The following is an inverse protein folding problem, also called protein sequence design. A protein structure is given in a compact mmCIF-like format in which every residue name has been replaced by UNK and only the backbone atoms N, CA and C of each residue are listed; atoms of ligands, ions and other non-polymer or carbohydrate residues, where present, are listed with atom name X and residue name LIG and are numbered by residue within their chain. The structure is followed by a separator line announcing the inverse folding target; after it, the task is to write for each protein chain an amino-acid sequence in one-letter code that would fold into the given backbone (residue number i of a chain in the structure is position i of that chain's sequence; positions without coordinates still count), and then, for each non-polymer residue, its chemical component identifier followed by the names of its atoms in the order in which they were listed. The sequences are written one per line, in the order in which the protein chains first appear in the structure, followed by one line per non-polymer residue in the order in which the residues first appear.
data_IF_840425904024
#
_entry.id   IF_840425904024
#
_cell.length_a   1.000
_cell.length_b   1.000
_cell.length_c   1.000
_cell.angle_alpha   90.00
_cell.angle_beta   90.00
_cell.angle_gamma   90.00
#
_symmetry.space_group_name_H-M   'P 1'
#
loop_
_entity.id
_entity.type
_entity.pdbx_description
1 polymer ?
#
# COMPACT_ATOMS: atom_id res chain seq x y z
N UNK A 1 -28.01 -26.17 61.14
CA UNK A 1 -27.91 -25.51 59.37
C UNK A 1 -26.03 -25.60 59.80
N UNK A 2 -25.55 -24.92 60.60
CA UNK A 2 -24.09 -24.40 60.04
C UNK A 2 -23.67 -25.69 60.26
N UNK A 3 -23.29 -26.61 61.04
CA UNK A 3 -22.58 -27.91 61.37
C UNK A 3 -22.61 -28.91 60.14
N UNK A 4 -24.10 -29.07 59.26
CA UNK A 4 -24.57 -30.09 58.35
C UNK A 4 -23.84 -29.51 57.36
N UNK A 5 -23.70 -28.00 56.93
CA UNK A 5 -23.10 -27.23 55.36
C UNK A 5 -21.15 -27.51 55.71
N UNK A 6 -20.63 -27.31 57.56
CA UNK A 6 -19.29 -27.47 57.37
C UNK A 6 -19.24 -28.98 57.00
N UNK A 7 -19.94 -29.88 57.40
CA UNK A 7 -19.66 -31.42 57.32
C UNK A 7 -19.65 -31.96 55.26
N UNK A 8 -20.73 -30.71 54.66
CA UNK A 8 -20.67 -31.07 52.83
C UNK A 8 -19.52 -30.08 52.80
N UNK A 9 -18.46 -29.41 53.62
CA UNK A 9 -17.32 -29.09 52.63
C UNK A 9 -15.88 -29.57 53.08
N UNK A 10 -16.28 -30.35 54.00
CA UNK A 10 -14.98 -30.74 54.74
C UNK A 10 -15.14 -32.49 54.11
N UNK A 11 -13.78 -33.09 54.01
CA UNK A 11 -13.48 -34.03 53.54
C UNK A 11 -13.31 -35.43 54.56
N UNK A 12 -14.53 -36.27 54.81
CA UNK A 12 -15.21 -37.26 55.56
C UNK A 12 -14.18 -38.45 55.48
N UNK A 13 -14.00 -38.65 54.30
CA UNK A 13 -13.66 -40.02 54.01
C UNK A 13 -11.84 -39.69 54.35
N UNK A 14 -10.85 -38.59 53.79
CA UNK A 14 -9.75 -38.23 54.42
C UNK A 14 -9.63 -38.07 55.89
N UNK A 15 -10.64 -37.37 56.63
CA UNK A 15 -10.90 -37.18 57.86
C UNK A 15 -10.59 -38.65 58.46
N UNK A 16 -10.99 -39.99 58.05
CA UNK A 16 -10.78 -41.28 58.51
C UNK A 16 -9.92 -41.97 57.69
N UNK A 17 -9.36 -41.73 56.75
CA UNK A 17 -8.03 -42.11 56.14
C UNK A 17 -8.99 -42.95 55.08
N UNK A 18 -9.52 -42.77 54.67
CA UNK A 18 -10.41 -44.21 53.22
C UNK A 18 -10.54 -43.45 52.25
N UNK A 19 -10.83 -44.60 51.46
CA UNK A 19 -10.77 -44.29 49.84
C UNK A 19 -12.38 -43.82 50.08
N UNK A 20 -12.93 -43.50 48.73
CA UNK A 20 -14.32 -43.50 48.94
C UNK A 20 -15.15 -44.62 48.44
N UNK A 21 -14.03 -45.56 47.79
CA UNK A 21 -14.92 -47.39 47.64
C UNK A 21 -14.87 -47.97 49.18
N UNK A 22 -15.08 -47.33 50.04
CA UNK A 22 -14.69 -47.99 51.39
C UNK A 22 -15.95 -48.80 51.93
N UNK A 23 -16.42 -49.77 52.17
CA UNK A 23 -17.11 -50.43 52.92
C UNK A 23 -18.17 -49.64 54.19
N UNK A 24 -19.10 -49.92 54.82
CA UNK A 24 -19.09 -49.25 56.18
C UNK A 24 -18.32 -49.86 57.31
N UNK A 25 -17.81 -51.47 57.38
CA UNK A 25 -17.14 -52.34 57.61
C UNK A 25 -15.92 -51.55 57.99
N UNK A 26 -15.24 -50.98 56.94
CA UNK A 26 -14.24 -50.50 57.10
C UNK A 26 -14.31 -49.24 57.61
N UNK A 27 -15.79 -48.30 57.03
CA UNK A 27 -15.51 -47.15 58.00
C UNK A 27 -15.56 -47.18 59.61
N UNK A 28 -16.84 -48.35 59.97
CA UNK A 28 -16.32 -48.37 61.51
C UNK A 28 -15.35 -49.00 62.17
N UNK A 29 -13.95 -49.67 61.11
CA UNK A 29 -13.13 -50.32 62.00
C UNK A 29 -12.21 -49.21 61.96
N UNK A 30 -12.14 -48.33 61.16
CA UNK A 30 -10.99 -46.75 61.00
C UNK A 30 -11.26 -45.85 61.47
N UNK A 31 -12.67 -45.67 62.20
CA UNK A 31 -13.56 -44.67 63.37
C UNK A 31 -12.93 -45.15 64.71
N UNK A 32 -12.94 -46.63 64.59
CA UNK A 32 -12.43 -47.31 66.04
C UNK A 32 -10.90 -46.78 66.33
N UNK A 33 -10.29 -46.89 65.53
CA UNK A 33 -8.69 -46.94 65.92
C UNK A 33 -8.49 -45.61 65.75
N UNK A 34 -8.76 -44.46 65.01
CA UNK A 34 -9.06 -42.94 65.14
C UNK A 34 -9.34 -42.95 66.26
N UNK A 35 -10.49 -43.05 67.17
CA UNK A 35 -11.00 -42.51 67.88
C UNK A 35 -10.26 -43.30 69.06
N UNK A 36 -9.58 -43.99 69.22
CA UNK A 36 -8.29 -44.67 70.28
C UNK A 36 -7.52 -43.52 70.49
N UNK A 37 -6.77 -43.13 69.54
CA UNK A 37 -5.72 -42.12 69.15
C UNK A 37 -5.89 -40.83 69.43
N UNK A 38 -7.19 -40.50 69.19
CA UNK A 38 -7.80 -39.14 69.28
C UNK A 38 -8.93 -38.57 70.79
N UNK A 39 -8.72 -40.20 71.65
CA UNK A 39 -9.82 -40.38 72.63
C UNK A 39 -9.55 -39.01 73.40
N UNK A 40 -10.30 -38.01 74.26
CA UNK A 40 -10.13 -36.81 75.02
C UNK A 40 -9.39 -37.43 76.51
N UNK A 41 -10.09 -38.43 76.51
CA UNK A 41 -9.46 -39.34 78.26
C UNK A 41 -7.85 -39.55 78.13
N UNK A 42 -7.69 -39.98 77.08
CA UNK A 42 -5.92 -40.14 76.85
C UNK A 42 -5.25 -39.00 76.30
N UNK A 43 -5.44 -37.91 75.80
CA UNK A 43 -4.72 -36.95 75.54
C UNK A 43 -5.65 -35.57 76.07
N UNK A 44 -5.79 -35.50 77.62
CA UNK A 44 -6.01 -34.27 78.22
C UNK A 44 -5.65 -33.01 78.16
N UNK A 45 -4.86 -33.11 77.46
CA UNK A 45 -3.36 -32.17 77.58
C UNK A 45 -3.12 -31.47 75.84
N UNK A 46 -4.27 -31.97 74.97
CA UNK A 46 -4.61 -31.34 73.96
C UNK A 46 -6.05 -31.34 73.39
N UNK A 47 -6.33 -29.91 73.43
CA UNK A 47 -8.14 -29.50 73.21
C UNK A 47 -8.14 -29.56 72.03
N UNK A 48 -7.27 -30.10 70.73
CA UNK A 48 -7.88 -30.52 69.52
C UNK A 48 -8.24 -31.82 69.28
N UNK A 49 -7.92 -32.09 70.36
CA UNK A 49 -8.27 -33.84 70.25
C UNK A 49 -9.60 -34.20 70.80
N UNK A 50 -10.26 -33.22 71.59
CA UNK A 50 -12.00 -33.24 71.25
C UNK A 50 -12.50 -32.51 70.50
N UNK A 51 -11.73 -31.47 69.63
CA UNK A 51 -12.64 -31.25 68.03
C UNK A 51 -12.23 -32.35 67.24
N UNK A 52 -11.45 -32.99 67.24
CA UNK A 52 -11.40 -34.15 65.99
C UNK A 52 -12.06 -35.43 66.16
N UNK A 53 -12.51 -35.56 67.66
CA UNK A 53 -12.86 -36.85 68.29
C UNK A 53 -14.88 -36.53 67.66
N UNK A 54 -14.93 -34.96 68.01
CA UNK A 54 -16.24 -34.53 67.09
C UNK A 54 -16.70 -34.94 65.57
N UNK A 55 -15.41 -34.59 65.11
CA UNK A 55 -15.22 -34.63 63.76
C UNK A 55 -15.73 -35.73 62.97
N UNK A 56 -14.64 -36.67 63.92
CA UNK A 56 -15.01 -38.23 63.56
C UNK A 56 -16.32 -39.05 63.60
N UNK A 57 -16.27 -38.14 64.53
CA UNK A 57 -17.92 -39.10 65.21
C UNK A 57 -19.34 -38.95 64.25
N UNK A 58 -19.22 -37.43 64.02
CA UNK A 58 -20.16 -36.82 62.71
C UNK A 58 -19.87 -37.39 61.41
N UNK A 59 -18.40 -37.99 60.99
CA UNK A 59 -18.31 -38.21 59.69
C UNK A 59 -18.58 -39.87 60.10
N UNK A 60 -18.50 -40.48 60.97
CA UNK A 60 -19.04 -41.97 61.40
C UNK A 60 -20.54 -41.88 60.75
N UNK A 61 -21.45 -41.10 61.54
CA UNK A 61 -22.80 -41.14 61.70
C UNK A 61 -23.24 -40.98 60.27
N UNK A 62 -22.46 -39.71 59.00
CA UNK A 62 -23.10 -39.82 58.10
C UNK A 62 -22.69 -40.58 56.49
N UNK A 63 -21.56 -41.14 56.91
CA UNK A 63 -20.87 -42.16 56.31
C UNK A 63 -21.25 -43.52 56.58
N UNK A 64 -22.01 -43.91 57.42
CA UNK A 64 -23.03 -45.17 58.07
C UNK A 64 -24.51 -45.29 57.82
N UNK A 65 -24.86 -44.07 57.69
CA UNK A 65 -26.06 -43.79 56.64
C UNK A 65 -25.99 -43.83 55.38
N UNK A 66 -26.72 -45.07 54.68
CA UNK A 66 -27.05 -44.87 53.27
C UNK A 66 -27.05 -43.88 52.28
N UNK A 67 -28.52 -43.22 52.93
CA UNK A 67 -28.76 -41.74 52.68
C UNK A 67 -28.24 -40.64 52.89
N UNK A 68 -27.72 -40.41 54.10
CA UNK A 68 -26.90 -39.10 54.01
C UNK A 68 -25.54 -39.64 53.09
N UNK A 69 -25.17 -40.43 53.45
CA UNK A 69 -23.96 -40.96 52.65
C UNK A 69 -23.84 -40.81 50.85
N UNK A 70 -25.19 -41.17 50.64
CA UNK A 70 -25.54 -40.48 49.12
C UNK A 70 -25.88 -39.31 48.77
N UNK A 71 -26.25 -38.69 49.57
CA UNK A 71 -26.50 -37.65 49.45
C UNK A 71 -24.60 -36.28 49.23
N UNK A 72 -24.38 -37.02 50.38
CA UNK A 72 -22.53 -36.20 50.61
C UNK A 72 -22.24 -36.64 49.75
N UNK A 73 -22.14 -37.47 48.71
CA UNK A 73 -21.38 -38.05 47.80
C UNK A 73 -21.43 -37.21 46.39
N UNK A 74 -22.93 -37.18 46.24
CA UNK A 74 -23.53 -36.32 45.30
C UNK A 74 -23.38 -35.41 45.25
N UNK A 75 -23.22 -34.38 46.10
CA UNK A 75 -22.85 -33.06 46.48
C UNK A 75 -21.16 -32.69 46.03
N UNK A 76 -20.44 -33.59 46.94
CA UNK A 76 -19.09 -33.72 46.35
C UNK A 76 -18.44 -34.06 44.93
N UNK A 77 -19.48 -34.41 44.49
CA UNK A 77 -19.32 -34.79 42.86
C UNK A 77 -20.02 -34.17 41.90
N UNK A 78 -20.96 -33.08 42.56
CA UNK A 78 -21.32 -31.78 41.81
C UNK A 78 -20.62 -30.53 42.24
N UNK A 79 -20.51 -30.29 43.08
CA UNK A 79 -19.03 -29.50 43.16
C UNK A 79 -17.58 -29.74 42.70
N UNK A 80 -17.22 -30.89 42.50
CA UNK A 80 -15.58 -31.50 41.84
C UNK A 80 -16.34 -30.72 40.34
N UNK A 81 -17.36 -31.32 39.61
CA UNK A 81 -17.39 -31.06 38.44
C UNK A 81 -18.09 -29.71 38.09
N UNK A 82 -18.46 -28.77 39.02
CA UNK A 82 -18.53 -27.67 38.71
C UNK A 82 -17.43 -26.71 38.81
N UNK A 83 -16.57 -26.98 39.49
CA UNK A 83 -15.17 -26.54 40.05
C UNK A 83 -14.08 -26.55 38.58
N UNK A 84 -14.12 -28.01 38.11
CA UNK A 84 -13.43 -28.34 37.03
C UNK A 84 -14.50 -27.71 35.64
N UNK A 85 -15.64 -27.42 35.67
CA UNK A 85 -16.19 -26.86 34.24
C UNK A 85 -15.74 -25.45 34.32
N UNK A 86 -15.66 -24.89 35.80
CA UNK A 86 -15.30 -23.36 35.76
C UNK A 86 -13.92 -23.08 35.74
N UNK A 87 -12.71 -24.18 36.09
CA UNK A 87 -11.52 -23.97 35.51
C UNK A 87 -10.92 -23.81 34.38
N UNK A 88 -12.12 -25.27 33.51
CA UNK A 88 -11.95 -24.81 32.06
C UNK A 88 -12.40 -23.38 31.29
N UNK A 89 -13.43 -22.92 31.91
CA UNK A 89 -13.89 -22.14 31.09
C UNK A 89 -12.34 -20.96 31.22
N UNK A 90 -12.19 -20.98 32.71
CA UNK A 90 -11.25 -19.51 33.19
C UNK A 90 -9.61 -19.77 32.04
N UNK A 91 -9.57 -21.17 31.52
CA UNK A 91 -8.24 -21.85 30.50
C UNK A 91 -8.95 -21.30 29.59
N UNK A 92 -9.83 -21.54 28.91
CA UNK A 92 -10.24 -21.16 27.69
C UNK A 92 -10.33 -19.63 27.45
N UNK A 93 -11.03 -18.52 28.62
CA UNK A 93 -10.68 -17.04 28.74
C UNK A 93 -9.38 -16.86 28.46
N UNK A 94 -8.34 -17.56 29.54
CA UNK A 94 -7.23 -16.95 29.03
C UNK A 94 -6.45 -17.34 28.13
N UNK A 95 -6.58 -18.49 27.51
CA UNK A 95 -6.11 -18.49 25.91
C UNK A 95 -6.66 -17.61 24.79
N UNK A 96 -8.21 -17.28 24.90
CA UNK A 96 -8.56 -16.18 23.69
C UNK A 96 -7.73 -14.76 24.57
N UNK A 97 -7.93 -14.45 25.32
CA UNK A 97 -6.91 -13.63 26.09
C UNK A 97 -5.73 -13.62 25.37
N UNK A 98 -4.93 -14.60 25.25
CA UNK A 98 -3.58 -14.16 25.07
C UNK A 98 -3.67 -14.52 23.73
N UNK A 99 -4.32 -15.13 23.04
CA UNK A 99 -4.53 -15.09 21.22
C UNK A 99 -4.88 -14.08 20.99
N UNK A 100 -5.46 -12.80 21.60
CA UNK A 100 -6.21 -11.53 21.32
C UNK A 100 -4.67 -10.20 21.37
N UNK A 101 -4.07 -10.55 22.88
CA UNK A 101 -3.11 -9.79 23.09
C UNK A 101 -2.08 -10.13 21.87
N UNK A 102 -1.72 -11.29 21.63
CA UNK A 102 -0.75 -11.62 20.55
C UNK A 102 -1.08 -10.94 19.15
N UNK A 103 -2.47 -11.02 18.65
CA UNK A 103 -2.92 -10.43 17.10
C UNK A 103 -2.68 -8.99 17.30
N UNK A 104 -2.90 -8.65 18.43
CA UNK A 104 -2.99 -6.81 19.03
C UNK A 104 -1.75 -5.99 18.53
N UNK A 105 -0.58 -6.87 19.25
CA UNK A 105 1.10 -6.71 19.40
C UNK A 105 1.71 -7.04 17.62
N UNK A 106 0.96 -8.04 17.11
CA UNK A 106 1.22 -8.28 15.80
C UNK A 106 0.56 -6.99 14.69
N UNK A 107 -0.36 -6.60 14.90
CA UNK A 107 -0.52 -5.56 14.08
C UNK A 107 -0.35 -3.95 14.71
N UNK A 108 0.08 -3.59 16.01
CA UNK A 108 0.40 -2.63 15.94
C UNK A 108 2.48 -2.68 15.94
N UNK A 109 3.08 -4.08 15.78
CA UNK A 109 4.15 -4.01 15.02
C UNK A 109 4.14 -3.75 13.43
N UNK A 110 3.26 -4.63 12.88
CA UNK A 110 3.07 -4.02 11.58
C UNK A 110 2.53 -2.79 11.49
N UNK A 111 1.99 -2.45 11.84
CA UNK A 111 1.72 -0.52 11.79
C UNK A 111 2.76 0.32 12.12
N UNK A 112 3.43 0.14 13.49
CA UNK A 112 4.88 0.70 13.73
C UNK A 112 5.66 0.29 12.40
N UNK A 113 6.07 -0.48 11.57
CA UNK A 113 6.61 -0.62 10.92
C UNK A 113 6.58 -0.29 9.66
N UNK A 114 5.08 -0.17 9.25
CA UNK A 114 4.81 0.92 8.12
C UNK A 114 4.91 2.21 8.28
N UNK A 115 4.23 2.69 9.39
CA UNK A 115 4.91 4.32 9.20
C UNK A 115 6.25 4.78 9.47
N UNK A 116 7.00 3.88 9.93
CA UNK A 116 8.82 3.84 10.01
C UNK A 116 8.98 4.06 8.26
N UNK A 117 8.47 3.25 7.35
CA UNK A 117 8.64 2.84 5.65
C UNK A 117 7.81 4.41 5.34
N UNK A 118 6.75 4.34 5.69
CA UNK A 118 5.75 5.91 5.26
C UNK A 118 7.29 7.33 5.60
N UNK A 119 7.88 7.39 6.50
CA UNK A 119 8.37 8.73 7.44
C UNK A 119 10.31 8.41 6.28
N UNK A 120 10.26 7.03 6.36
CA UNK A 120 11.76 7.43 5.39
C UNK A 120 11.43 7.39 4.10
N UNK A 121 10.18 7.21 3.41
CA UNK A 121 9.96 7.59 1.96
C UNK A 121 9.81 9.23 1.86
N UNK A 122 9.07 9.48 2.83
CA UNK A 122 8.67 10.61 2.96
C UNK A 122 9.82 11.92 2.95
N UNK A 123 11.03 11.57 4.11
CA UNK A 123 12.36 12.15 4.37
C UNK A 123 13.00 11.82 2.78
N UNK A 124 12.92 10.80 1.78
CA UNK A 124 13.57 10.48 0.64
C UNK A 124 13.19 11.50 -0.34
N UNK A 125 11.66 11.53 -0.48
CA UNK A 125 11.02 12.49 -1.43
C UNK A 125 11.40 14.19 -1.32
N UNK A 126 11.55 14.64 0.03
CA UNK A 126 11.49 16.04 0.62
C UNK A 126 13.17 15.93 -0.03
N UNK A 127 14.45 15.37 0.18
CA UNK A 127 15.54 15.43 -0.12
C UNK A 127 15.65 15.36 -1.51
N UNK A 128 15.00 14.33 -2.79
CA UNK A 128 15.00 14.74 -4.08
C UNK A 128 14.40 15.62 -4.40
N UNK A 129 13.06 16.79 -3.83
CA UNK A 129 12.46 17.43 -4.47
C UNK A 129 13.64 18.83 -3.86
N UNK A 130 14.05 18.81 -3.03
CA UNK A 130 15.17 19.79 -2.61
C UNK A 130 16.65 19.79 -3.28
N UNK A 131 16.99 18.91 -3.72
CA UNK A 131 17.85 18.92 -4.88
C UNK A 131 17.55 18.78 -6.30
N UNK A 132 16.53 18.48 -6.85
CA UNK A 132 15.54 18.78 -8.00
C UNK A 132 15.01 20.63 -8.04
N UNK A 133 15.35 21.13 -7.08
CA UNK A 133 14.63 22.55 -6.59
C UNK A 133 15.97 23.22 -6.89
N UNK A 134 17.00 22.97 -6.24
CA UNK A 134 18.33 23.81 -6.49
C UNK A 134 18.76 23.22 -8.10
N UNK A 135 18.79 22.69 -8.63
CA UNK A 135 19.34 21.99 -9.90
C UNK A 135 18.78 23.41 -11.11
N UNK A 136 16.98 23.39 -10.81
CA UNK A 136 16.36 24.18 -11.54
C UNK A 136 16.69 25.83 -11.32
N UNK A 137 17.00 26.21 -9.83
CA UNK A 137 17.18 27.42 -9.51
C UNK A 137 19.05 28.03 -10.04
N UNK A 138 19.53 26.52 -10.09
CA UNK A 138 20.90 27.08 -10.77
C UNK A 138 21.13 27.27 -12.35
N UNK A 139 20.23 26.66 -12.97
CA UNK A 139 19.67 26.29 -14.91
C UNK A 139 19.60 28.18 -14.73
N UNK A 140 18.02 28.32 -14.22
CA UNK A 140 17.59 29.68 -13.94
C UNK A 140 18.74 30.54 -14.03
N UNK A 141 19.59 30.95 -13.10
CA UNK A 141 20.38 31.40 -12.93
C UNK A 141 21.65 31.35 -14.10
N UNK A 142 21.94 30.41 -14.13
CA UNK A 142 22.83 30.99 -15.51
C UNK A 142 22.09 31.40 -16.58
N UNK A 143 20.77 31.15 -17.36
CA UNK A 143 19.81 31.10 -17.91
C UNK A 143 19.86 32.89 -18.13
N UNK A 144 19.31 33.54 -16.77
CA UNK A 144 19.76 34.69 -16.40
C UNK A 144 20.58 35.47 -16.94
N UNK A 145 21.99 34.76 -16.22
CA UNK A 145 23.19 35.56 -16.42
C UNK A 145 23.71 35.47 -18.34
N UNK A 146 23.15 34.72 -18.92
CA UNK A 146 23.69 34.65 -20.16
C UNK A 146 22.34 35.25 -21.07
N UNK A 147 21.53 35.49 -21.08
CA UNK A 147 20.58 36.62 -21.26
C UNK A 147 21.09 38.08 -21.07
N UNK A 148 21.56 38.54 -20.04
CA UNK A 148 21.95 39.88 -19.16
C UNK A 148 23.18 39.79 -20.17
N UNK A 149 24.12 38.80 -20.08
CA UNK A 149 25.20 39.28 -20.83
C UNK A 149 25.06 39.32 -22.65
N UNK A 150 24.07 38.63 -23.18
CA UNK A 150 23.53 39.18 -24.47
C UNK A 150 23.15 40.36 -24.72
N UNK A 151 21.95 40.80 -23.81
CA UNK A 151 21.88 42.09 -23.76
C UNK A 151 22.98 42.96 -23.65
N UNK A 152 23.81 42.94 -22.43
CA UNK A 152 24.69 44.22 -22.32
C UNK A 152 25.43 44.25 -23.55
N UNK A 153 26.17 42.85 -24.30
CA UNK A 153 26.69 42.87 -25.44
C UNK A 153 26.02 43.96 -26.57
N UNK A 154 24.39 43.20 -26.44
CA UNK A 154 23.82 44.43 -27.75
C UNK A 154 23.42 45.72 -27.32
N UNK A 155 23.75 46.16 -26.18
CA UNK A 155 23.84 47.07 -25.67
C UNK A 155 24.63 48.14 -25.83
N UNK A 156 26.14 47.52 -25.66
CA UNK A 156 27.26 47.94 -25.88
C UNK A 156 28.38 48.32 -26.84
N UNK A 157 27.34 47.72 -28.47
CA UNK A 157 27.99 48.13 -29.92
C UNK A 157 29.37 47.72 -30.03
N UNK A 158 29.31 46.85 -29.66
CA UNK A 158 31.14 45.89 -30.38
C UNK A 158 30.35 45.27 -31.72
N UNK A 159 30.48 46.17 -32.91
CA UNK A 159 30.12 45.71 -34.32
C UNK A 159 31.28 44.73 -34.81
N UNK A 160 30.75 43.29 -34.81
CA UNK A 160 31.78 42.13 -35.41
C UNK A 160 31.45 42.35 -36.85
N UNK A 161 32.56 42.37 -37.23
CA UNK A 161 33.26 42.95 -39.08
C UNK A 161 32.13 42.06 -39.42
N UNK A 162 31.26 42.19 -40.93
CA UNK A 162 30.80 41.45 -41.73
C UNK A 162 31.84 40.57 -42.41
N UNK A 163 31.89 39.24 -42.35
CA UNK A 163 32.26 38.34 -42.97
C UNK A 163 32.67 37.06 -42.51
N UNK A 164 32.10 36.22 -41.98
CA UNK A 164 32.70 34.78 -41.78
C UNK A 164 31.56 34.32 -41.29
N UNK A 165 31.22 33.44 -41.91
CA UNK A 165 30.33 31.96 -41.33
C UNK A 165 28.55 32.38 -41.71
N UNK A 166 27.97 31.71 -42.66
CA UNK A 166 26.41 31.46 -42.92
C UNK A 166 26.15 30.48 -41.84
N UNK A 167 25.10 30.76 -40.97
CA UNK A 167 23.95 30.25 -40.19
C UNK A 167 24.26 28.72 -40.22
N UNK A 168 24.94 27.98 -39.26
CA UNK A 168 23.91 27.01 -38.79
C UNK A 168 23.55 27.20 -37.44
N UNK A 169 22.59 28.07 -37.51
CA UNK A 169 21.74 27.68 -35.81
C UNK A 169 21.23 26.48 -36.15
N UNK A 170 21.76 25.87 -34.93
CA UNK A 170 21.27 24.25 -34.48
C UNK A 170 19.45 24.18 -34.61
N UNK A 171 18.97 24.43 -35.71
CA UNK A 171 17.82 24.22 -35.44
C UNK A 171 17.55 22.74 -34.16
N UNK A 172 16.99 22.44 -33.90
CA UNK A 172 16.36 21.20 -33.04
C UNK A 172 16.79 19.98 -33.42
N UNK A 173 17.30 19.54 -32.99
CA UNK A 173 17.44 17.84 -33.36
C UNK A 173 16.22 17.10 -33.52
N UNK A 174 15.80 17.22 -34.69
CA UNK A 174 14.36 16.77 -35.35
C UNK A 174 14.62 15.76 -36.00
N UNK A 175 14.90 14.36 -35.44
CA UNK A 175 14.74 12.89 -36.00
C UNK A 175 13.59 12.64 -36.19
N UNK A 176 13.60 12.38 -37.85
CA UNK A 176 12.39 12.23 -38.85
C UNK A 176 11.92 10.97 -38.11
N UNK A 177 10.49 11.00 -38.10
CA UNK A 177 9.96 10.16 -37.79
C UNK A 177 8.80 9.32 -38.54
N UNK A 178 8.44 8.44 -38.96
CA UNK A 178 7.89 7.60 -39.66
C UNK A 178 6.74 6.63 -38.96
N UNK A 179 5.21 6.93 -39.35
CA UNK A 179 4.41 6.04 -38.65
C UNK A 179 3.97 4.81 -39.82
N UNK A 180 4.15 3.64 -39.14
CA UNK A 180 3.51 2.38 -39.93
C UNK A 180 2.57 1.89 -39.60
N UNK A 181 2.09 1.36 -40.76
CA UNK A 181 0.89 1.02 -40.48
C UNK A 181 0.21 -0.35 -41.22
N UNK A 182 0.02 -1.55 -40.88
CA UNK A 182 0.04 -2.82 -41.64
C UNK A 182 -1.88 -3.38 -41.29
N UNK A 183 -2.17 -4.43 -41.58
CA UNK A 183 -3.41 -5.21 -41.28
C UNK A 183 -3.01 -6.09 -40.02
N UNK A 184 -3.44 -6.69 -38.99
CA UNK A 184 -3.48 -7.75 -37.92
C UNK A 184 -4.87 -7.29 -37.43
N UNK A 185 -5.03 -8.41 -37.50
CA UNK A 185 -6.26 -9.60 -36.65
C UNK A 185 -6.28 -9.27 -35.09
N UNK A 186 -7.34 -9.49 -34.29
CA UNK A 186 -6.95 -9.07 -33.07
C UNK A 186 -7.01 -10.06 -32.36
N UNK A 187 -7.00 -11.51 -33.03
CA UNK A 187 -6.30 -12.86 -32.10
C UNK A 187 -5.14 -13.22 -33.31
N UNK A 188 -4.38 -12.32 -33.61
CA UNK A 188 -3.33 -12.75 -34.44
C UNK A 188 -1.86 -12.11 -33.17
N UNK A 189 -1.45 -13.54 -32.51
CA UNK A 189 -0.22 -13.31 -31.84
C UNK A 189 1.04 -12.67 -32.35
N UNK A 190 0.92 -12.98 -34.03
CA UNK A 190 2.23 -12.61 -34.83
C UNK A 190 2.01 -10.80 -34.80
N UNK A 191 1.11 -10.15 -34.86
CA UNK A 191 1.22 -9.03 -35.27
C UNK A 191 1.16 -8.47 -36.79
N UNK A 192 0.81 -9.78 -37.25
CA UNK A 192 0.56 -9.76 -38.75
C UNK A 192 1.62 -9.88 -39.34
N UNK A 193 2.43 -10.12 -38.46
CA UNK A 193 4.35 -10.95 -39.32
C UNK A 193 5.42 -9.76 -38.79
N UNK A 194 4.90 -8.80 -38.71
CA UNK A 194 5.65 -7.23 -37.78
C UNK A 194 6.07 -7.94 -36.73
N UNK A 195 7.37 -8.13 -36.10
CA UNK A 195 7.99 -7.96 -35.00
C UNK A 195 8.97 -6.89 -34.90
N UNK A 196 8.95 -6.01 -33.75
CA UNK A 196 10.15 -5.06 -33.59
C UNK A 196 11.64 -5.58 -34.36
N UNK A 197 11.99 -6.60 -33.78
CA UNK A 197 13.54 -6.71 -35.01
C UNK A 197 13.29 -7.12 -36.52
N UNK A 198 12.14 -7.41 -36.90
CA UNK A 198 11.80 -7.22 -37.83
C UNK A 198 11.60 -6.55 -38.97
N UNK A 199 11.19 -5.23 -38.32
CA UNK A 199 10.84 -4.12 -38.58
C UNK A 199 12.49 -3.34 -38.93
N UNK A 200 12.73 -3.37 -37.39
CA UNK A 200 14.28 -3.05 -37.78
C UNK A 200 15.61 -3.22 -39.18
N UNK A 201 15.29 -4.55 -38.93
CA UNK A 201 16.10 -5.26 -39.88
C UNK A 201 15.82 -4.56 -41.40
N UNK A 202 14.04 -4.61 -41.76
CA UNK A 202 13.70 -4.06 -42.88
C UNK A 202 13.93 -2.42 -43.46
N UNK A 203 14.26 -1.89 -41.95
CA UNK A 203 14.49 -0.06 -42.44
C UNK A 203 15.66 0.17 -41.95
N UNK A 204 16.72 -0.54 -41.46
CA UNK A 204 18.04 -0.05 -40.96
C UNK A 204 18.91 -0.57 -42.88
N UNK A 205 18.13 -0.55 -43.92
CA UNK A 205 18.81 -0.86 -45.57
C UNK A 205 18.73 0.41 -45.58
N UNK A 206 18.30 0.87 -45.23
CA UNK A 206 18.00 2.41 -45.61
C UNK A 206 18.62 3.30 -44.98
N UNK A 207 19.02 3.14 -44.04
CA UNK A 207 19.54 4.47 -43.03
C UNK A 207 19.84 3.91 -41.52
N UNK A 208 20.26 4.32 -40.81
CA UNK A 208 20.48 4.32 -39.19
C UNK A 208 19.32 4.73 -38.97
N UNK A 209 18.48 3.68 -37.70
CA UNK A 209 17.30 3.27 -37.11
C UNK A 209 17.51 3.85 -35.98
N UNK A 210 17.19 5.10 -35.03
CA UNK A 210 17.31 5.08 -33.77
C UNK A 210 16.00 4.11 -32.57
N UNK A 211 14.73 4.85 -33.62
CA UNK A 211 14.06 3.63 -32.32
C UNK A 211 12.93 3.31 -33.56
N UNK A 212 12.36 1.78 -32.61
CA UNK A 212 11.47 1.34 -33.49
C UNK A 212 10.52 0.77 -32.11
N UNK A 213 9.12 1.50 -32.14
CA UNK A 213 8.15 1.46 -31.21
C UNK A 213 6.98 0.20 -31.92
N UNK A 214 6.51 -0.62 -31.79
CA UNK A 214 5.50 -1.06 -32.10
C UNK A 214 4.41 -1.42 -31.28
N UNK A 215 3.17 -0.75 -31.38
CA UNK A 215 2.10 -0.22 -30.80
C UNK A 215 1.53 -1.70 -29.91
N UNK A 216 1.63 -1.45 -28.22
CA UNK A 216 0.77 -2.78 -27.43
C UNK A 216 -0.37 -2.61 -27.30
N UNK A 217 -0.62 -1.21 -27.27
CA UNK A 217 -2.03 -1.28 -27.51
C UNK A 217 -3.15 -0.97 -28.61
N UNK A 218 -2.31 -0.80 -30.08
CA UNK A 218 -3.27 -0.78 -31.25
C UNK A 218 -2.15 -1.72 -32.20
N UNK A 219 -2.78 -3.01 -31.76
CA UNK A 219 -2.21 -4.13 -33.30
C UNK A 219 -2.05 -3.54 -34.55
N UNK A 220 -0.77 -4.01 -35.42
CA UNK A 220 -0.89 -2.94 -36.58
C UNK A 220 -0.43 -1.60 -36.81
N UNK A 221 0.36 -1.39 -35.82
CA UNK A 221 0.93 0.52 -35.92
C UNK A 221 2.09 -0.04 -35.27
N UNK A 222 3.36 1.29 -35.71
CA UNK A 222 4.84 0.67 -35.64
C UNK A 222 4.95 2.44 -35.53
N UNK A 223 5.94 3.20 -34.68
CA UNK A 223 6.45 4.56 -34.91
C UNK A 223 8.49 4.29 -35.06
N UNK A 224 8.98 4.69 -35.85
CA UNK A 224 10.05 4.59 -36.03
C UNK A 224 10.69 6.00 -36.13
N UNK A 225 11.58 6.17 -35.77
CA UNK A 225 12.95 7.25 -35.78
C UNK A 225 13.76 6.80 -36.38
N UNK A 226 14.60 7.50 -37.23
CA UNK A 226 15.48 7.49 -38.04
C UNK A 226 16.78 8.72 -37.57
N UNK A 227 17.77 8.93 -37.87
CA UNK A 227 18.95 9.47 -37.81
C UNK A 227 19.49 10.73 -38.73
N UNK A 228 18.80 10.10 -39.79
CA UNK A 228 18.63 11.23 -41.26
C UNK A 228 17.91 10.96 -41.44
N UNK A 229 17.54 12.47 -42.29
CA UNK A 229 16.03 12.46 -43.02
C UNK A 229 15.94 11.76 -44.47
N UNK A 230 17.48 11.28 -45.03
CA UNK A 230 17.73 10.60 -46.11
C UNK A 230 17.20 9.13 -45.93
N UNK A 231 17.11 8.62 -45.25
CA UNK A 231 17.34 7.88 -44.47
C UNK A 231 15.48 7.15 -44.25
N UNK A 232 14.68 8.37 -43.94
CA UNK A 232 13.39 8.61 -43.55
C UNK A 232 12.62 8.28 -44.65
N UNK A 233 13.36 9.55 -45.73
CA UNK A 233 12.27 9.47 -47.48
C UNK A 233 12.90 8.29 -48.14
N UNK A 234 14.22 7.54 -48.22
CA UNK A 234 14.21 6.13 -48.80
C UNK A 234 13.30 5.25 -48.40
N UNK A 235 12.98 5.00 -46.96
CA UNK A 235 12.07 4.12 -46.60
C UNK A 235 10.73 4.09 -46.88
N UNK A 236 10.00 5.44 -46.80
CA UNK A 236 8.80 6.25 -46.97
C UNK A 236 8.66 5.85 -48.90
N UNK A 237 9.65 5.91 -49.68
CA UNK A 237 9.36 5.65 -50.59
C UNK A 237 9.84 4.25 -51.18
N UNK A 238 10.58 3.48 -50.75
CA UNK A 238 10.56 1.94 -51.43
C UNK A 238 10.23 1.16 -50.62
N UNK A 239 9.98 1.14 -49.26
CA UNK A 239 9.02 0.36 -48.63
C UNK A 239 7.76 0.06 -48.70
N UNK A 240 7.28 -1.55 -48.86
CA UNK A 240 6.30 -2.04 -49.33
C UNK A 240 5.55 -2.70 -48.53
N UNK A 241 6.63 -3.36 -47.32
CA UNK A 241 6.50 -4.44 -46.35
C UNK A 241 6.32 -5.18 -46.83
N UNK A 242 6.26 -6.69 -45.96
CA UNK A 242 5.76 -8.02 -46.16
C UNK A 242 4.80 -8.35 -47.50
N UNK A 243 5.08 -9.48 -48.62
CA UNK A 243 4.30 -9.22 -50.05
C UNK A 243 3.08 -10.16 -49.55
N UNK A 244 2.50 -10.67 -48.46
CA UNK A 244 1.39 -10.90 -47.98
C UNK A 244 0.55 -9.74 -47.20
N UNK A 245 1.09 -8.82 -46.66
CA UNK A 245 0.78 -8.20 -45.50
C UNK A 245 1.50 -6.50 -45.93
N UNK A 246 1.19 -6.01 -47.13
CA UNK A 246 1.81 -4.81 -47.24
C UNK A 246 1.87 -3.57 -45.91
N UNK A 247 2.82 -3.10 -45.75
CA UNK A 247 2.79 -1.88 -44.80
C UNK A 247 2.17 -0.58 -45.61
N UNK A 248 1.50 0.34 -44.94
CA UNK A 248 1.68 1.91 -45.20
C UNK A 248 2.53 2.59 -44.36
N UNK A 249 3.15 3.51 -44.77
CA UNK A 249 4.47 4.44 -44.40
C UNK A 249 3.02 6.06 -44.36
N UNK A 250 3.79 6.76 -42.92
CA UNK A 250 3.09 8.49 -43.36
C UNK A 250 3.98 9.08 -42.47
N UNK A 251 4.68 10.60 -42.88
CA UNK A 251 5.24 11.16 -42.28
C UNK A 251 4.63 11.68 -40.72
N UNK A 252 5.37 11.77 -39.51
CA UNK A 252 5.02 12.13 -38.35
C UNK A 252 5.35 13.34 -37.28
N UNK A 253 6.72 13.51 -38.15
CA UNK A 253 7.61 14.77 -37.64
C UNK A 253 8.84 14.76 -38.54
N UNK A 254 8.93 16.01 -39.06
CA UNK A 254 10.63 15.98 -40.09
C UNK A 254 9.84 16.07 -41.56
N UNK A 255 8.87 16.11 -41.48
CA UNK A 255 8.11 16.02 -43.17
C UNK A 255 9.12 17.37 -43.73
N UNK A 256 8.99 16.83 -45.13
CA UNK A 256 10.01 17.83 -46.08
C UNK A 256 8.72 18.59 -46.15
N UNK A 257 9.67 19.96 -46.00
CA UNK A 257 8.79 21.26 -46.42
C UNK A 257 8.72 21.01 -47.79
N UNK A 258 7.54 20.78 -49.08
CA UNK A 258 7.19 20.61 -50.42
C UNK A 258 7.66 22.32 -50.54
N UNK A 259 8.69 21.88 -51.93
CA UNK A 259 9.27 22.92 -52.57
C UNK A 259 7.65 23.45 -53.47
N UNK A 260 7.67 24.60 -53.89
CA UNK A 260 6.37 25.01 -54.03
C UNK A 260 6.17 25.18 -55.58
N UNK A 261 5.37 24.03 -55.97
CA UNK A 261 4.94 24.30 -57.38
C UNK A 261 2.91 23.74 -57.72
N UNK A 262 2.47 24.46 -57.78
CA UNK A 262 1.23 24.17 -58.37
C UNK A 262 -0.11 24.64 -57.29
N UNK A 263 -0.27 25.24 -56.97
CA UNK A 263 -1.92 25.69 -56.73
C UNK A 263 -2.43 26.71 -57.99
N UNK A 264 -2.80 25.98 -58.58
CA UNK A 264 -4.28 26.72 -59.26
C UNK A 264 -5.26 25.79 -59.31
N UNK A 265 -6.70 26.26 -58.86
CA UNK A 265 -7.88 25.86 -59.22
C UNK A 265 -8.89 26.31 -58.17
N UNK A 266 -9.43 27.42 -57.68
CA UNK A 266 -10.74 27.73 -57.60
C UNK A 266 -11.54 27.59 -56.60
N UNK A 267 -11.72 28.24 -55.73
CA UNK A 267 -12.86 27.95 -54.35
C UNK A 267 -14.34 27.87 -55.05
N UNK A 268 -15.22 27.14 -54.84
CA UNK A 268 -16.40 27.19 -55.11
C UNK A 268 -16.72 26.17 -53.72
N UNK A 269 -17.18 26.41 -52.58
CA UNK A 269 -18.40 26.38 -51.65
C UNK A 269 -18.10 26.92 -50.20
N UNK A 270 -18.73 28.08 -49.45
CA UNK A 270 -18.56 28.53 -48.52
C UNK A 270 -19.21 27.47 -47.35
N UNK A 271 -18.05 27.06 -46.66
CA UNK A 271 -18.04 26.53 -45.05
C UNK A 271 -16.78 27.11 -44.38
N UNK A 272 -17.23 27.90 -43.55
CA UNK A 272 -16.18 28.48 -42.25
C UNK A 272 -16.39 27.11 -41.52
N UNK A 273 -14.81 26.26 -41.63
CA UNK A 273 -14.40 25.89 -40.23
C UNK A 273 -13.34 26.19 -39.36
N UNK A 274 -13.79 26.28 -37.99
CA UNK A 274 -12.64 27.13 -37.12
C UNK A 274 -11.19 25.69 -36.88
N UNK A 275 -10.65 25.81 -37.46
CA UNK A 275 -8.94 25.08 -36.98
C UNK A 275 -8.90 25.41 -35.57
N UNK A 276 -8.79 24.44 -34.99
CA UNK A 276 -8.54 24.02 -33.53
C UNK A 276 -6.85 24.21 -33.65
N UNK A 277 -6.42 25.43 -33.46
CA UNK A 277 -4.41 25.59 -33.75
C UNK A 277 -4.58 24.34 -32.72
N UNK A 278 -3.54 23.27 -33.09
CA UNK A 278 -2.61 21.87 -32.59
C UNK A 278 -1.66 22.77 -31.73
N UNK A 279 -1.58 23.55 -30.34
CA UNK A 279 -0.74 23.58 -29.90
C UNK A 279 0.59 22.99 -30.30
N UNK A 280 1.38 23.01 -30.66
CA UNK A 280 2.60 21.88 -31.21
C UNK A 280 3.81 23.01 -30.89
N UNK A 281 4.17 24.15 -30.08
CA UNK A 281 4.91 24.51 -29.76
C UNK A 281 5.18 24.11 -28.01
N UNK A 282 6.71 24.43 -28.21
CA UNK A 282 7.19 23.85 -26.07
C UNK A 282 6.66 25.20 -25.82
N UNK A 283 6.74 26.32 -26.78
CA UNK A 283 6.53 28.06 -25.78
C UNK A 283 4.62 27.83 -25.44
N UNK A 284 4.04 27.12 -26.31
CA UNK A 284 2.36 26.68 -25.85
C UNK A 284 2.24 26.18 -24.40
N UNK A 285 3.32 24.85 -24.11
CA UNK A 285 3.51 24.43 -22.90
C UNK A 285 4.10 25.08 -21.45
N UNK A 286 4.88 26.35 -21.96
CA UNK A 286 5.42 26.57 -21.11
C UNK A 286 4.51 27.89 -20.46
N UNK A 287 3.56 28.50 -21.51
CA UNK A 287 2.68 29.44 -21.71
C UNK A 287 1.41 29.06 -20.88
N UNK A 288 0.81 28.07 -21.18
CA UNK A 288 -0.49 27.10 -20.38
C UNK A 288 0.09 26.64 -19.06
N UNK A 289 1.13 26.30 -18.72
CA UNK A 289 2.00 25.97 -17.20
C UNK A 289 2.14 27.10 -16.51
N UNK A 290 3.08 28.41 -17.21
CA UNK A 290 2.43 29.43 -16.58
C UNK A 290 1.16 30.19 -16.02
N UNK A 291 0.32 29.86 -16.89
CA UNK A 291 -1.12 30.39 -17.06
C UNK A 291 -1.69 29.77 -16.12
N UNK A 292 -1.49 28.16 -15.80
CA UNK A 292 -2.43 27.33 -14.57
C UNK A 292 -1.27 28.17 -13.53
N UNK A 293 -0.04 28.11 -13.21
CA UNK A 293 0.78 28.56 -12.41
C UNK A 293 0.02 29.99 -11.54
N UNK A 294 -0.33 30.73 -12.36
CA UNK A 294 -0.44 32.07 -12.15
C UNK A 294 -2.15 31.93 -11.56
N UNK A 295 -2.96 31.16 -12.34
CA UNK A 295 -4.27 31.06 -11.95
C UNK A 295 -3.82 30.16 -10.65
N UNK A 296 -3.59 29.25 -10.08
CA UNK A 296 -3.32 28.58 -9.20
C UNK A 296 -2.94 29.57 -7.88
N UNK A 297 -1.46 30.61 -8.22
CA UNK A 297 -0.88 32.02 -6.95
C UNK A 297 -2.77 32.34 -7.10
N UNK A 298 -3.26 33.16 -7.81
CA UNK A 298 -4.18 33.66 -7.78
C UNK A 298 -5.78 33.27 -6.79
N UNK A 299 -5.66 32.15 -6.61
CA UNK A 299 -6.85 31.17 -5.80
C UNK A 299 -5.62 30.67 -4.51
N UNK A 300 -4.69 30.56 -4.51
CA UNK A 300 -4.33 30.98 -3.27
C UNK A 300 -4.34 31.99 -2.32
N UNK A 301 -4.25 33.39 -2.91
CA UNK A 301 -4.39 34.40 -2.17
C UNK A 301 -5.71 34.59 -1.73
N UNK A 302 -6.71 34.43 -2.68
CA UNK A 302 -8.51 34.37 -2.70
C UNK A 302 -8.63 33.76 -1.26
N UNK A 303 -7.70 32.44 -0.89
CA UNK A 303 -8.39 31.63 0.39
C UNK A 303 -7.57 32.19 1.27
N UNK A 304 -6.49 32.65 1.10
CA UNK A 304 -5.19 33.00 2.67
C UNK A 304 -6.28 34.28 2.97
N UNK A 305 -6.87 35.77 1.73
CA UNK A 305 -7.61 36.41 2.37
C UNK A 305 -9.11 36.25 3.04
N UNK A 306 -9.67 35.04 2.54
CA UNK A 306 -10.98 35.25 3.00
C UNK A 306 -11.21 34.00 4.41
N UNK A 307 -9.50 33.60 4.39
CA UNK A 307 -9.32 32.90 5.88
C UNK A 307 -9.33 33.69 7.04
N UNK A 308 -8.31 34.98 6.49
CA UNK A 308 -7.89 36.15 7.09
C UNK A 308 -9.07 37.01 7.45
N UNK A 309 -10.40 37.02 6.82
CA UNK A 309 -11.39 38.08 6.86
C UNK A 309 -12.25 36.95 7.85
N UNK A 310 -12.72 35.66 7.83
CA UNK A 310 -12.80 34.48 8.88
C UNK A 310 -12.30 34.99 9.89
N UNK A 311 -10.95 34.81 10.30
CA UNK A 311 -10.42 34.64 11.42
C UNK A 311 -10.26 36.52 11.92
N UNK A 312 -10.32 37.19 11.39
CA UNK A 312 -11.26 39.08 11.87
C UNK A 312 -12.52 38.95 12.01
N UNK A 313 -13.45 38.51 11.65
CA UNK A 313 -14.94 38.05 12.10
C UNK A 313 -14.73 37.34 13.62
N UNK A 314 -14.12 36.45 13.39
CA UNK A 314 -14.14 35.72 14.80
C UNK A 314 -13.51 36.61 16.07
N UNK A 315 -12.59 37.45 16.06
CA UNK A 315 -11.77 38.14 16.92
C UNK A 315 -13.05 39.36 17.38
N UNK A 316 -13.35 39.51 15.88
CA UNK A 316 -14.06 40.66 16.60
C UNK A 316 -15.34 40.19 17.48
N UNK A 317 -15.98 38.96 16.75
CA UNK A 317 -16.73 38.08 17.75
C UNK A 317 -16.72 37.76 19.09
N UNK A 318 -15.42 37.66 19.43
CA UNK A 318 -14.84 38.10 20.78
C UNK A 318 -14.57 38.62 21.61
N UNK A 319 -14.82 40.54 21.32
CA UNK A 319 -14.51 41.47 22.04
C UNK A 319 -15.52 42.18 22.21
#
# INVERSE_FOLDING_TARGET
MAAAKELLQMDLYGLLGLEETASEKEVKKAYRQKALTCHPDKNPDNPKAAELFHQLSQALEVLTDAAARAAYDKIRKAKKQAEERTQRLDEKRKKIKLDLEAREREAEAQSAEEVKITRTLEEEIGRLREEGSRQLQEEQRLIKEQIQREREMKQYGVSTPPGALGGERSDSNMTPKLKLKWKSKKDDETNGGYSHEFLLSLLQKYGDVLNVLVSRKKKGSAVVEFATFKGAELAYRNEMGLTGNPLKISWLEGRPEATATESYRQSADGSFRPVQGSLSSERDYESVVLMRMRQAAERQRLIEEMQREDEEEKLAAQA
#
